data_IF_278068604428
#
_entry.id   IF_278068604428
#
_cell.length_a   1.000
_cell.length_b   1.000
_cell.length_c   1.000
_cell.angle_alpha   90.00
_cell.angle_beta   90.00
_cell.angle_gamma   90.00
#
_symmetry.space_group_name_H-M   'P 1'
#
loop_
_entity.id
_entity.type
_entity.pdbx_description
1 polymer ?
#
# COMPACT_ATOMS: atom_id res chain seq x y z
N UNK A 1 -30.03 -7.75 -39.01
CA UNK A 1 -28.52 -7.50 -38.56
C UNK A 1 -28.25 -6.44 -39.25
N UNK A 2 -28.01 -6.05 -37.91
CA UNK A 2 -26.78 -4.69 -38.08
C UNK A 2 -25.63 -4.88 -38.26
N UNK A 3 -25.01 -4.70 -39.37
CA UNK A 3 -23.39 -4.70 -39.24
C UNK A 3 -22.98 -3.27 -39.23
N UNK A 4 -22.30 -2.54 -38.52
CA UNK A 4 -21.26 -1.27 -38.74
C UNK A 4 -20.48 -1.03 -39.18
N UNK A 5 -20.23 -0.16 -40.18
CA UNK A 5 -19.26 -0.34 -41.05
C UNK A 5 -18.38 0.59 -40.28
N UNK A 6 -16.84 0.45 -39.53
CA UNK A 6 -15.97 1.34 -39.25
C UNK A 6 -14.61 0.88 -38.82
N UNK A 7 -14.70 -0.76 -38.67
CA UNK A 7 -13.58 -1.32 -38.44
C UNK A 7 -12.60 -1.48 -39.30
N UNK A 8 -11.55 -0.84 -39.67
CA UNK A 8 -10.22 -1.30 -40.89
C UNK A 8 -9.38 -2.47 -39.77
N UNK A 9 -9.39 -3.42 -40.49
CA UNK A 9 -8.45 -4.99 -40.19
C UNK A 9 -7.17 -4.42 -39.98
N UNK A 10 -6.57 -4.19 -38.93
CA UNK A 10 -5.10 -4.76 -38.59
C UNK A 10 -4.70 -5.93 -38.57
N UNK A 11 -4.20 -6.44 -39.45
CA UNK A 11 -3.64 -8.17 -39.87
C UNK A 11 -2.65 -7.86 -38.11
N UNK A 12 -3.15 -9.31 -37.49
CA UNK A 12 -2.05 -9.25 -36.02
C UNK A 12 -1.90 -10.73 -36.30
N UNK A 13 -0.19 -10.74 -35.56
CA UNK A 13 0.21 -12.18 -35.88
C UNK A 13 -0.08 -13.38 -34.87
N UNK A 14 0.19 -14.18 -35.45
CA UNK A 14 -0.17 -15.57 -34.82
C UNK A 14 -0.05 -16.02 -33.20
N UNK A 15 0.66 -14.88 -32.71
CA UNK A 15 0.20 -15.10 -31.07
C UNK A 15 -1.11 -14.71 -30.43
N UNK A 16 -2.13 -14.34 -30.94
CA UNK A 16 -3.07 -14.14 -30.39
C UNK A 16 -4.22 -14.64 -30.76
N UNK A 17 -4.07 -16.05 -30.80
CA UNK A 17 -5.53 -17.04 -31.01
C UNK A 17 -6.37 -16.98 -29.30
N UNK A 18 -7.09 -16.30 -29.25
CA UNK A 18 -8.33 -16.71 -28.32
C UNK A 18 -8.75 -17.42 -28.28
N UNK A 19 -9.98 -17.88 -27.14
CA UNK A 19 -10.70 -19.21 -27.26
C UNK A 19 -11.81 -19.47 -28.41
N UNK A 20 -11.81 -18.59 -29.34
CA UNK A 20 -13.30 -18.22 -30.01
C UNK A 20 -12.81 -18.41 -31.82
N UNK A 21 -13.95 -18.85 -32.15
CA UNK A 21 -13.84 -19.87 -33.72
C UNK A 21 -14.37 -18.22 -34.56
N UNK A 22 -13.75 -18.61 -35.52
CA UNK A 22 -13.55 -17.30 -36.78
C UNK A 22 -15.02 -16.12 -37.11
N UNK A 23 -15.94 -17.08 -36.18
CA UNK A 23 -17.19 -16.21 -37.37
C UNK A 23 -17.79 -14.94 -36.37
N UNK A 24 -16.22 -14.73 -35.61
CA UNK A 24 -16.13 -13.23 -34.39
C UNK A 24 -15.56 -12.70 -34.69
N UNK A 25 -15.01 -11.90 -35.54
CA UNK A 25 -14.41 -10.81 -35.73
C UNK A 25 -14.85 -9.51 -35.56
N UNK A 26 -16.08 -9.15 -35.39
CA UNK A 26 -16.52 -7.93 -34.93
C UNK A 26 -16.79 -8.21 -33.45
N UNK A 27 -17.26 -9.14 -32.84
CA UNK A 27 -17.23 -9.00 -31.29
C UNK A 27 -15.98 -8.96 -30.88
N UNK A 28 -14.47 -9.38 -31.12
CA UNK A 28 -13.25 -9.18 -31.02
C UNK A 28 -13.11 -7.13 -31.11
N UNK A 29 -13.73 -6.57 -31.47
CA UNK A 29 -13.86 -4.79 -31.55
C UNK A 29 -14.62 -4.81 -29.79
N UNK A 30 -15.56 -5.12 -29.97
CA UNK A 30 -16.31 -4.73 -28.73
C UNK A 30 -15.42 -4.96 -27.17
N UNK A 31 -14.54 -6.22 -27.23
CA UNK A 31 -14.19 -6.12 -25.46
C UNK A 31 -12.56 -6.30 -25.86
N UNK A 32 -11.84 -5.93 -24.97
CA UNK A 32 -10.32 -6.50 -25.10
C UNK A 32 -9.35 -5.71 -26.04
N UNK A 33 -10.16 -4.43 -27.14
CA UNK A 33 -9.33 -4.35 -27.81
C UNK A 33 -7.88 -3.25 -27.40
N UNK A 34 -7.49 -2.68 -26.58
CA UNK A 34 -6.43 -1.85 -25.73
C UNK A 34 -5.78 -3.05 -24.85
N UNK A 35 -5.77 -4.10 -24.67
CA UNK A 35 -5.65 -5.23 -24.20
C UNK A 35 -4.45 -6.33 -24.85
N UNK A 36 -3.14 -6.09 -24.19
CA UNK A 36 -1.77 -6.41 -25.02
C UNK A 36 -2.31 -8.20 -24.79
N UNK A 37 -2.08 -8.26 -23.52
CA UNK A 37 -2.36 -9.94 -23.39
C UNK A 37 -2.55 -10.06 -21.68
N UNK A 38 -3.13 -11.29 -21.22
CA UNK A 38 -3.53 -12.00 -19.72
C UNK A 38 -2.45 -12.69 -19.57
N UNK A 39 -1.63 -12.63 -18.26
CA UNK A 39 -0.70 -12.98 -17.65
C UNK A 39 -1.41 -13.55 -15.96
N UNK A 40 -1.54 -14.53 -15.62
CA UNK A 40 -2.18 -15.14 -14.37
C UNK A 40 -1.08 -14.91 -13.49
N UNK A 41 -2.06 -14.44 -12.20
CA UNK A 41 -1.04 -14.16 -10.99
C UNK A 41 -0.80 -15.82 -10.34
N UNK A 42 0.02 -16.05 -9.40
CA UNK A 42 0.23 -16.99 -8.84
C UNK A 42 -1.24 -17.03 -7.50
N UNK A 43 -1.86 -18.07 -7.29
CA UNK A 43 -2.95 -17.69 -5.97
C UNK A 43 -2.04 -17.38 -5.13
N UNK A 44 -2.57 -16.46 -4.30
CA UNK A 44 -1.86 -15.96 -2.98
C UNK A 44 -1.46 -17.10 -1.19
N UNK A 45 -2.41 -18.08 -2.22
CA UNK A 45 -2.03 -19.57 -0.92
C UNK A 45 -1.07 -19.82 -1.12
N UNK A 46 -0.87 -19.97 -2.74
CA UNK A 46 0.74 -20.95 -2.82
C UNK A 46 1.84 -20.21 -2.08
N UNK A 47 1.59 -18.72 -2.03
CA UNK A 47 2.96 -17.67 -2.37
C UNK A 47 2.97 -17.88 -0.28
N UNK A 48 1.71 -18.37 0.11
CA UNK A 48 1.62 -18.51 1.78
C UNK A 48 2.26 -19.80 2.33
N UNK A 49 2.45 -20.69 1.44
CA UNK A 49 2.71 -21.91 1.89
C UNK A 49 3.95 -21.93 1.41
N UNK A 50 4.65 -21.40 0.72
CA UNK A 50 6.29 -21.47 -0.03
C UNK A 50 6.86 -20.44 1.05
N UNK A 51 6.24 -19.55 1.80
CA UNK A 51 6.90 -18.48 2.38
C UNK A 51 5.82 -18.36 3.67
N UNK A 52 5.89 -19.31 4.83
CA UNK A 52 5.13 -19.36 5.62
C UNK A 52 5.31 -18.52 7.05
N UNK A 53 4.22 -18.02 7.29
CA UNK A 53 4.39 -16.81 8.88
C UNK A 53 4.87 -17.78 9.97
N UNK A 54 6.23 -18.17 10.81
CA UNK A 54 6.42 -18.85 11.58
C UNK A 54 5.55 -17.61 12.86
N UNK A 55 5.70 -18.95 14.08
CA UNK A 55 5.39 -18.08 15.28
C UNK A 55 6.39 -16.65 15.40
N UNK A 56 7.47 -16.73 15.93
CA UNK A 56 8.29 -15.72 16.10
C UNK A 56 7.93 -14.44 15.48
N UNK A 57 7.98 -14.60 13.50
CA UNK A 57 7.53 -13.69 12.95
C UNK A 57 6.27 -13.05 12.70
N UNK A 58 5.09 -14.34 13.64
CA UNK A 58 3.80 -13.59 14.13
C UNK A 58 4.13 -12.68 15.04
N UNK A 59 4.80 -13.13 15.79
CA UNK A 59 4.85 -12.33 17.56
C UNK A 59 5.58 -10.93 16.95
N UNK A 60 6.50 -10.70 15.93
CA UNK A 60 6.73 -9.43 15.99
C UNK A 60 5.64 -8.52 15.64
N UNK A 61 5.06 -9.22 13.83
CA UNK A 61 3.68 -8.65 13.27
C UNK A 61 2.96 -7.80 14.54
N UNK A 62 2.50 -8.59 15.17
CA UNK A 62 1.67 -8.66 15.73
C UNK A 62 1.82 -7.91 17.18
N UNK A 63 2.94 -7.25 17.88
CA UNK A 63 3.72 -6.69 18.63
C UNK A 63 3.50 -5.29 18.07
N UNK A 64 3.93 -4.99 16.77
CA UNK A 64 4.55 -3.91 15.84
C UNK A 64 3.13 -3.26 15.86
N UNK A 65 1.71 -4.36 15.50
CA UNK A 65 0.25 -3.46 15.34
C UNK A 65 -0.06 -2.92 16.53
N UNK A 66 -0.17 -3.83 17.74
CA UNK A 66 -0.30 -3.53 18.93
C UNK A 66 0.36 -2.36 19.55
N UNK A 67 1.36 -2.09 19.35
CA UNK A 67 2.01 -0.77 19.78
C UNK A 67 1.71 0.27 19.08
N UNK A 68 1.54 0.07 17.65
CA UNK A 68 1.44 0.88 16.37
C UNK A 68 -0.26 2.07 17.14
N UNK A 69 -1.22 0.99 17.27
CA UNK A 69 -2.58 1.40 18.04
C UNK A 69 -2.81 1.46 18.86
N UNK A 70 -1.73 1.46 20.24
CA UNK A 70 -1.51 2.15 21.34
C UNK A 70 -1.19 3.46 21.16
N UNK A 71 -0.42 3.40 20.78
CA UNK A 71 0.09 4.98 19.98
C UNK A 71 -1.06 5.77 19.30
N UNK A 72 -1.52 5.13 18.59
CA UNK A 72 -2.23 6.43 17.50
C UNK A 72 -3.64 6.02 18.76
N UNK A 73 -4.12 4.97 19.23
CA UNK A 73 -5.15 5.87 20.24
C UNK A 73 -4.84 6.73 21.66
N UNK A 74 -3.55 6.66 21.72
CA UNK A 74 -3.12 7.10 23.34
C UNK A 74 -3.26 6.38 24.31
N UNK A 75 -3.39 5.38 24.37
CA UNK A 75 -2.83 4.16 25.11
C UNK A 75 -1.13 3.77 25.41
N UNK A 76 -0.69 4.66 25.32
CA UNK A 76 0.91 4.96 24.94
C UNK A 76 1.64 6.34 24.28
N UNK A 77 2.43 6.65 25.04
CA UNK A 77 2.82 8.25 24.77
C UNK A 77 4.52 8.30 23.94
N UNK A 78 5.07 6.94 23.69
CA UNK A 78 5.88 6.62 22.77
C UNK A 78 5.23 7.44 21.18
N UNK A 79 6.53 7.40 20.48
CA UNK A 79 6.53 8.04 19.39
C UNK A 79 6.21 6.78 18.37
N UNK A 80 5.79 6.68 17.21
CA UNK A 80 5.39 6.34 16.13
C UNK A 80 6.59 6.36 15.36
N UNK A 81 7.38 5.65 14.29
CA UNK A 81 8.23 6.15 13.90
C UNK A 81 8.63 4.63 12.17
N UNK A 82 7.98 5.67 11.18
CA UNK A 82 8.04 4.70 10.18
C UNK A 82 9.12 5.50 9.39
N UNK A 83 10.53 4.42 9.23
CA UNK A 83 11.26 5.14 8.35
C UNK A 83 11.97 3.81 7.69
N UNK A 84 12.75 4.19 6.70
CA UNK A 84 13.22 3.41 5.75
C UNK A 84 13.66 4.21 4.08
N UNK A 85 14.07 3.53 3.30
CA UNK A 85 13.75 3.63 1.90
C UNK A 85 12.64 4.09 1.51
N UNK A 86 12.71 5.20 -0.09
CA UNK A 86 11.63 5.27 -0.59
C UNK A 86 10.92 4.61 -0.84
N UNK A 87 11.95 3.31 -1.99
CA UNK A 87 11.75 2.39 -2.61
C UNK A 87 12.41 1.37 -2.44
N UNK A 88 11.85 -0.14 -2.04
CA UNK A 88 12.67 -1.30 -2.05
C UNK A 88 13.06 -1.25 -3.54
N UNK A 89 14.59 -1.40 -4.00
CA UNK A 89 14.77 -2.54 -5.30
C UNK A 89 15.65 -3.33 -5.10
N UNK A 90 16.63 -3.46 -4.03
CA UNK A 90 17.62 -4.66 -3.57
C UNK A 90 17.16 -4.59 -2.21
N UNK A 91 16.74 -6.03 -2.38
CA UNK A 91 16.36 -7.26 -0.98
C UNK A 91 17.41 -7.20 -0.28
N UNK A 92 18.78 -7.35 -0.99
CA UNK A 92 20.29 -7.30 0.08
C UNK A 92 20.45 -6.26 0.81
N UNK A 93 20.03 -5.17 0.44
CA UNK A 93 20.41 -4.26 0.86
C UNK A 93 19.39 -3.30 1.93
N UNK A 94 17.88 -3.98 1.66
CA UNK A 94 17.06 -3.58 2.21
C UNK A 94 16.85 -4.23 3.88
N UNK A 95 17.74 -5.67 3.81
CA UNK A 95 17.87 -6.83 5.21
C UNK A 95 19.28 -6.31 5.59
N UNK A 96 20.49 -5.11 5.22
CA UNK A 96 21.27 -4.83 5.62
C UNK A 96 20.52 -3.41 6.19
N UNK A 97 19.95 -2.56 5.67
CA UNK A 97 18.89 -1.80 6.59
C UNK A 97 18.35 -2.24 7.67
N UNK A 98 17.39 -3.18 7.35
CA UNK A 98 16.91 -3.88 8.39
C UNK A 98 17.55 -4.13 10.02
N UNK A 99 18.78 -4.76 9.61
CA UNK A 99 19.97 -5.18 11.10
C UNK A 99 20.03 -3.71 10.97
N UNK A 100 20.83 -2.66 10.68
CA UNK A 100 21.16 -1.15 11.28
C UNK A 100 20.31 -1.23 11.94
N UNK A 101 18.78 -1.01 11.33
CA UNK A 101 18.03 -0.44 12.03
C UNK A 101 17.17 -0.79 13.45
N UNK A 102 17.43 -2.14 13.10
CA UNK A 102 17.28 -3.16 14.42
C UNK A 102 18.05 -2.80 15.57
N UNK A 103 19.02 -2.38 15.23
CA UNK A 103 20.46 -2.10 16.67
C UNK A 103 19.74 -0.48 16.82
N UNK A 104 19.57 0.04 16.57
CA UNK A 104 18.75 1.16 17.03
C UNK A 104 17.92 1.29 17.55
N UNK A 105 16.64 0.65 17.25
CA UNK A 105 15.53 0.26 17.47
C UNK A 105 15.46 -0.03 18.93
N UNK A 106 16.09 -1.01 19.05
CA UNK A 106 16.73 -1.60 20.65
C UNK A 106 17.02 -0.86 22.13
N UNK A 107 17.87 0.42 21.36
CA UNK A 107 18.36 1.48 22.06
C UNK A 107 17.32 2.06 22.03
N UNK A 108 16.78 2.21 21.70
CA UNK A 108 15.38 3.22 21.32
C UNK A 108 13.95 2.78 22.13
N UNK A 109 13.67 1.28 22.37
CA UNK A 109 12.59 1.04 22.39
C UNK A 109 11.46 1.57 23.56
N UNK A 110 12.29 2.18 24.52
CA UNK A 110 11.21 2.74 25.85
C UNK A 110 10.35 3.72 25.60
N UNK A 111 11.01 4.72 23.82
CA UNK A 111 10.87 5.94 23.76
C UNK A 111 10.04 5.98 22.17
N UNK A 112 10.37 5.13 21.66
CA UNK A 112 10.01 4.79 19.71
C UNK A 112 9.00 3.45 19.22
N UNK A 113 8.26 3.30 19.18
CA UNK A 113 8.09 2.38 18.52
C UNK A 113 8.63 2.35 16.86
N UNK A 114 9.10 2.07 16.40
CA UNK A 114 10.42 2.04 15.08
C UNK A 114 9.83 0.99 14.29
N UNK A 115 9.10 0.97 13.08
CA UNK A 115 8.78 0.04 12.18
C UNK A 115 9.36 0.59 10.54
N UNK A 116 9.90 0.00 10.35
CA UNK A 116 10.41 -0.39 8.55
C UNK A 116 9.69 -0.23 7.39
N UNK A 117 10.03 1.02 6.98
CA UNK A 117 9.58 1.45 5.80
C UNK A 117 10.41 0.12 4.14
N UNK A 118 8.80 -0.36 4.35
CA UNK A 118 9.40 -1.98 3.03
C UNK A 118 8.15 -1.16 1.74
N UNK A 119 8.57 0.06 1.09
CA UNK A 119 7.67 -0.06 0.04
C UNK A 119 8.00 -0.56 -1.00
N UNK A 120 7.22 -1.49 -1.89
CA UNK A 120 7.62 -1.60 -3.15
C UNK A 120 7.76 -1.39 -4.86
N UNK A 121 6.78 0.03 -3.92
CA UNK A 121 6.42 0.93 -5.71
C UNK A 121 6.01 2.26 -5.07
N UNK A 122 6.21 3.33 -6.12
CA UNK A 122 5.92 4.55 -5.84
C UNK A 122 5.04 5.26 -6.69
N UNK A 123 3.92 5.12 -6.40
CA UNK A 123 3.01 5.91 -7.94
C UNK A 123 3.30 7.18 -8.49
N UNK A 124 3.45 7.24 -9.46
CA UNK A 124 4.19 8.08 -10.99
C UNK A 124 3.04 8.55 -11.65
N UNK A 125 2.77 9.45 -12.09
CA UNK A 125 2.15 10.15 -13.18
C UNK A 125 3.25 9.62 -14.39
N UNK A 126 4.86 10.00 -14.41
CA UNK A 126 4.86 10.12 -15.78
C UNK A 126 5.57 8.60 -15.73
N UNK A 127 6.16 7.50 -17.26
CA UNK A 127 6.68 6.72 -17.10
C UNK A 127 7.93 6.26 -16.18
N UNK A 128 7.99 5.54 -15.80
CA UNK A 128 9.05 5.41 -14.98
C UNK A 128 9.01 3.63 -14.57
N UNK A 129 10.32 3.51 -13.57
CA UNK A 129 10.26 2.03 -12.69
C UNK A 129 8.52 1.75 -12.11
N UNK A 130 8.01 0.69 -12.54
CA UNK A 130 7.02 0.45 -11.50
C UNK A 130 7.49 -0.52 -10.17
N UNK A 131 8.54 -0.12 -9.61
CA UNK A 131 8.44 -0.70 -8.10
C UNK A 131 8.94 -2.61 -8.35
N UNK A 132 9.18 -3.26 -7.09
CA UNK A 132 10.13 -4.49 -7.26
C UNK A 132 8.91 -6.07 -7.62
N UNK A 133 7.66 -5.35 -6.84
CA UNK A 133 6.68 -6.18 -7.36
C UNK A 133 6.28 -6.41 -8.88
N UNK A 134 6.22 -4.87 -9.29
CA UNK A 134 6.05 -4.89 -10.96
C UNK A 134 7.08 -5.21 -11.70
N UNK A 135 7.89 -4.80 -11.49
CA UNK A 135 9.18 -5.49 -12.66
C UNK A 135 10.45 -5.17 -11.47
N UNK A 136 10.51 -6.65 -10.67
CA UNK A 136 12.04 -7.14 -9.96
C UNK A 136 13.16 -6.82 -11.04
N UNK A 137 13.27 -7.30 -11.90
CA UNK A 137 14.76 -7.06 -12.73
C UNK A 137 14.80 -5.74 -13.18
N UNK A 138 13.78 -4.91 -13.39
CA UNK A 138 14.46 -3.03 -13.64
C UNK A 138 15.00 -3.37 -15.19
N UNK A 139 13.98 -4.25 -16.18
CA UNK A 139 14.32 -4.73 -17.19
C UNK A 139 13.21 -4.43 -18.14
N UNK A 140 11.81 -4.30 -17.78
CA UNK A 140 10.11 -3.60 -17.94
C UNK A 140 9.98 -4.93 -18.66
N UNK A 141 10.29 -6.12 -17.85
CA UNK A 141 9.86 -7.84 -18.28
C UNK A 141 8.54 -7.96 -17.46
N UNK A 142 8.42 -7.06 -16.27
CA UNK A 142 7.10 -7.20 -15.52
C UNK A 142 6.77 -8.66 -14.95
N UNK A 143 7.99 -9.30 -14.84
CA UNK A 143 7.73 -10.49 -13.92
C UNK A 143 6.80 -10.25 -12.12
N UNK A 144 5.89 -10.24 -12.44
CA UNK A 144 4.61 -9.63 -11.19
C UNK A 144 4.73 -11.13 -10.37
N UNK A 145 4.79 -12.73 -10.66
CA UNK A 145 5.02 -13.63 -9.47
C UNK A 145 6.40 -13.84 -9.19
N UNK A 146 7.43 -13.08 -9.90
CA UNK A 146 8.48 -13.00 -9.20
C UNK A 146 8.95 -12.12 -8.42
N UNK A 147 8.01 -10.85 -8.53
CA UNK A 147 8.10 -9.56 -7.97
C UNK A 147 7.68 -9.72 -6.46
N UNK A 148 6.64 -11.16 -6.35
CA UNK A 148 5.28 -11.16 -5.10
C UNK A 148 6.43 -11.77 -4.34
N UNK A 149 6.64 -12.76 -4.58
CA UNK A 149 7.80 -13.65 -4.13
C UNK A 149 9.11 -13.00 -4.13
N UNK A 150 9.90 -12.12 -4.18
CA UNK A 150 10.63 -11.55 -3.62
C UNK A 150 10.07 -10.81 -2.26
N UNK A 151 8.84 -9.95 -2.69
CA UNK A 151 8.30 -9.05 -1.91
C UNK A 151 8.18 -9.24 -0.67
N UNK A 152 7.38 -10.69 -0.68
CA UNK A 152 6.56 -11.49 0.52
C UNK A 152 8.07 -11.75 1.54
N UNK A 153 9.27 -12.22 0.99
CA UNK A 153 10.38 -12.71 1.25
C UNK A 153 10.91 -11.67 2.05
N UNK A 154 11.19 -10.59 1.40
CA UNK A 154 11.54 -9.59 2.33
C UNK A 154 11.01 -8.98 3.05
N UNK A 155 9.47 -8.92 3.61
CA UNK A 155 8.86 -8.80 4.56
C UNK A 155 9.29 -9.27 5.78
N UNK A 156 8.94 -10.69 5.29
CA UNK A 156 9.53 -12.48 6.43
C UNK A 156 11.12 -11.99 6.34
N UNK A 157 11.85 -11.79 6.28
CA UNK A 157 13.15 -11.31 6.48
C UNK A 157 13.35 -10.53 7.19
N UNK A 158 12.74 -9.12 7.36
CA UNK A 158 12.72 -8.01 7.77
C UNK A 158 11.89 -8.64 9.65
N UNK A 159 10.82 -9.15 9.37
CA UNK A 159 10.61 -9.97 10.56
C UNK A 159 11.14 -10.52 11.48
N UNK A 160 12.25 -11.51 10.99
CA UNK A 160 13.17 -12.57 11.35
C UNK A 160 14.08 -12.02 11.63
N UNK A 161 14.55 -10.59 11.26
CA UNK A 161 15.25 -9.33 12.16
C UNK A 161 14.81 -9.03 13.76
N UNK A 162 13.70 -9.19 13.41
CA UNK A 162 12.71 -8.37 14.54
C UNK A 162 12.04 -7.27 14.45
N UNK A 163 11.98 -6.96 13.45
CA UNK A 163 11.12 -5.63 13.32
C UNK A 163 10.04 -5.69 12.33
N UNK A 164 8.92 -5.03 12.53
CA UNK A 164 7.88 -4.76 11.93
C UNK A 164 7.94 -4.16 10.55
N UNK A 165 7.43 -3.97 9.85
CA UNK A 165 7.18 -3.50 8.29
C UNK A 165 6.12 -3.01 8.43
N UNK A 166 6.43 -1.91 7.55
CA UNK A 166 5.46 -0.73 7.19
C UNK A 166 4.83 -0.66 5.26
N UNK A 167 3.84 -0.50 4.90
CA UNK A 167 3.78 -0.47 3.36
C UNK A 167 2.78 0.59 3.12
N UNK A 168 2.70 0.76 1.91
CA UNK A 168 1.37 1.75 1.08
C UNK A 168 0.82 0.26 0.35
N UNK A 169 -0.65 0.72 0.15
CA UNK A 169 -1.16 -0.01 -0.54
C UNK A 169 -1.78 0.09 -1.63
N UNK A 170 -1.49 0.29 -2.91
CA UNK A 170 -1.55 0.98 -4.24
C UNK A 170 -3.01 0.47 -4.90
N UNK A 171 -3.39 -0.73 -4.69
CA UNK A 171 -4.77 -2.07 -5.05
C UNK A 171 -5.15 -2.61 -3.68
N UNK A 172 -6.41 -3.48 -4.96
CA UNK A 172 -7.02 -3.98 -3.86
C UNK A 172 -6.50 -5.70 -3.72
N UNK A 173 -5.92 -6.05 -4.83
CA UNK A 173 -5.19 -7.44 -4.37
C UNK A 173 -4.09 -7.87 -3.95
N UNK A 174 -3.05 -7.04 -4.32
CA UNK A 174 -1.58 -6.98 -3.40
C UNK A 174 -1.86 -7.17 -2.31
N UNK A 175 -3.15 -6.68 -1.27
CA UNK A 175 -3.08 -6.90 -0.09
C UNK A 175 -2.93 -8.66 0.34
N UNK A 176 -3.46 -9.51 -0.36
CA UNK A 176 -3.90 -10.81 -0.33
C UNK A 176 -2.48 -11.58 -0.63
N UNK A 177 -1.96 -10.98 -0.92
CA UNK A 177 -0.25 -11.79 -0.99
C UNK A 177 0.23 -11.23 0.32
N UNK A 178 0.40 -10.49 1.23
CA UNK A 178 1.53 -9.68 1.89
C UNK A 178 0.78 -8.65 3.11
N UNK A 179 -0.34 -9.09 3.09
CA UNK A 179 -1.02 -7.87 3.91
C UNK A 179 -0.92 -8.89 5.87
N UNK A 180 -0.43 -9.84 6.04
CA UNK A 180 -0.52 -10.84 6.88
C UNK A 180 0.71 -10.93 7.33
N UNK A 181 1.93 -9.68 7.04
CA UNK A 181 3.32 -9.35 6.97
C UNK A 181 3.47 -8.09 7.58
N UNK A 182 2.37 -7.03 7.61
CA UNK A 182 1.88 -5.72 7.88
C UNK A 182 1.55 -5.27 8.69
N UNK A 183 2.46 -4.43 10.17
CA UNK A 183 2.40 -3.66 11.57
C UNK A 183 1.67 -2.51 10.96
N UNK A 184 1.59 -1.48 10.06
CA UNK A 184 1.24 -0.29 9.91
C UNK A 184 1.24 -0.36 8.29
N UNK A 185 0.09 0.52 7.86
CA UNK A 185 -0.23 0.64 6.62
C UNK A 185 -0.36 2.12 6.16
N UNK A 186 0.17 2.54 5.01
CA UNK A 186 -0.17 3.88 4.16
C UNK A 186 -1.27 3.60 3.03
N UNK A 187 -2.13 4.97 3.02
CA UNK A 187 -3.07 5.44 2.05
C UNK A 187 -2.47 6.38 1.19
N UNK A 188 -1.80 6.45 0.36
CA UNK A 188 -1.24 7.60 -0.47
C UNK A 188 -1.85 8.88 -0.55
N UNK A 189 -1.39 10.37 -1.07
CA UNK A 189 -2.01 11.29 -1.34
C UNK A 189 -2.72 11.81 -2.87
N UNK A 190 -2.70 10.23 -3.61
CA UNK A 190 -3.64 10.21 -4.62
C UNK A 190 -4.61 9.27 -4.30
N UNK A 191 -4.52 8.12 -3.58
CA UNK A 191 -5.66 7.42 -3.07
C UNK A 191 -6.57 7.64 -1.92
N UNK A 192 -5.92 8.78 -0.86
CA UNK A 192 -7.13 8.91 -0.07
C UNK A 192 -8.12 9.40 -0.40
N UNK A 193 -8.67 9.67 -1.40
CA UNK A 193 -9.77 10.49 -1.90
C UNK A 193 -10.59 9.23 -2.93
N UNK A 194 -9.76 8.27 -2.68
CA UNK A 194 -10.45 6.61 -3.42
C UNK A 194 -11.48 6.26 -2.33
N UNK A 195 -12.68 6.23 -3.36
CA UNK A 195 -13.58 5.47 -2.53
C UNK A 195 -13.21 4.08 -2.14
N UNK A 196 -12.56 3.22 -2.90
CA UNK A 196 -12.24 1.31 -3.13
C UNK A 196 -11.24 1.37 -2.20
N UNK A 197 -9.73 2.62 -2.10
CA UNK A 197 -9.32 2.73 -0.92
C UNK A 197 -9.36 2.27 0.43
N UNK A 198 -10.18 3.64 0.50
CA UNK A 198 -11.65 4.03 1.36
C UNK A 198 -11.99 2.56 2.22
N UNK A 199 -12.88 1.69 1.26
CA UNK A 199 -13.27 0.31 1.27
C UNK A 199 -12.66 -0.47 2.02
N UNK A 200 -10.94 -0.62 1.28
CA UNK A 200 -9.78 -1.45 1.65
C UNK A 200 -9.50 -1.03 2.94
N UNK A 201 -9.43 -0.16 3.16
CA UNK A 201 -8.82 0.11 4.70
C UNK A 201 -9.81 -0.06 5.71
N UNK A 202 -11.04 -0.06 5.53
CA UNK A 202 -11.66 -0.63 6.64
C UNK A 202 -11.74 -2.25 6.96
N UNK A 203 -11.01 -3.10 6.09
CA UNK A 203 -10.66 -4.36 5.83
C UNK A 203 -9.42 -5.12 6.35
N UNK A 204 -8.40 -3.80 6.15
CA UNK A 204 -6.74 -3.90 6.56
C UNK A 204 -6.88 -4.39 8.15
N UNK A 205 -6.13 -5.18 8.35
CA UNK A 205 -6.02 -5.96 9.76
C UNK A 205 -4.60 -5.19 10.84
N UNK A 206 -4.31 -4.02 10.00
CA UNK A 206 -3.36 -3.10 10.84
C UNK A 206 -3.79 -1.57 10.59
N UNK A 207 -3.46 -0.56 11.44
CA UNK A 207 -3.55 0.65 11.37
C UNK A 207 -2.98 1.62 10.57
N UNK A 208 -3.95 2.08 9.47
CA UNK A 208 -3.80 3.07 8.11
C UNK A 208 -3.77 4.45 8.38
N UNK A 209 -2.29 4.76 8.33
CA UNK A 209 -2.29 6.10 8.03
C UNK A 209 -2.62 6.98 6.35
N UNK A 210 -3.52 7.86 6.13
CA UNK A 210 -4.05 8.49 5.27
C UNK A 210 -3.10 9.91 4.80
N UNK A 211 -2.87 9.72 4.09
CA UNK A 211 -2.12 11.12 3.99
C UNK A 211 -2.96 12.43 3.32
N UNK A 212 -2.97 13.41 3.95
CA UNK A 212 -3.24 14.55 3.23
C UNK A 212 -2.93 14.70 1.76
N UNK A 213 -3.96 15.73 0.76
CA UNK A 213 -4.23 15.55 -0.17
C UNK A 213 -2.72 16.27 -1.07
N UNK A 214 -2.16 15.97 -2.46
CA UNK A 214 -1.23 16.63 -3.12
C UNK A 214 -1.14 18.16 -2.90
N UNK A 215 -2.25 18.65 -3.01
CA UNK A 215 -2.29 20.44 -2.35
C UNK A 215 -2.25 20.71 -1.03
N UNK A 216 -2.20 19.55 -0.39
CA UNK A 216 -2.46 20.09 1.39
C UNK A 216 -3.53 20.20 2.07
N UNK A 217 -4.44 19.79 1.02
CA UNK A 217 -6.36 19.68 1.61
C UNK A 217 -5.81 18.22 2.53
N UNK A 218 -6.60 18.58 3.72
CA UNK A 218 -6.95 17.55 4.97
C UNK A 218 -7.91 17.11 5.30
N UNK A 219 -8.77 17.64 4.47
CA UNK A 219 -10.27 17.36 4.74
C UNK A 219 -10.78 15.71 3.92
N UNK A 220 -9.88 15.23 3.02
CA UNK A 220 -10.21 14.09 2.26
C UNK A 220 -9.62 13.13 3.38
N UNK A 221 -8.30 13.20 4.23
CA UNK A 221 -8.37 12.62 5.12
C UNK A 221 -9.00 12.14 5.88
N UNK A 222 -9.57 13.29 6.87
CA UNK A 222 -10.62 13.09 7.81
C UNK A 222 -12.08 11.88 6.94
N UNK A 223 -12.51 12.16 6.30
CA UNK A 223 -13.38 11.84 5.46
C UNK A 223 -12.94 10.20 5.37
N UNK A 224 -11.58 9.94 4.48
CA UNK A 224 -11.25 8.40 4.93
C UNK A 224 -11.07 8.25 5.90
N UNK A 225 -11.03 8.28 7.26
CA UNK A 225 -10.63 7.98 8.34
C UNK A 225 -12.05 7.85 8.87
N UNK A 226 -12.68 9.09 8.68
CA UNK A 226 -14.75 8.54 9.01
C UNK A 226 -15.10 7.21 7.87
N UNK A 227 -15.04 7.18 7.07
CA UNK A 227 -15.23 6.21 6.09
C UNK A 227 -14.45 4.87 6.32
N UNK A 228 -13.42 4.74 6.30
CA UNK A 228 -12.88 2.94 7.23
C UNK A 228 -13.11 2.94 7.92
N UNK A 229 -13.89 3.54 9.33
CA UNK A 229 -14.42 2.74 10.26
C UNK A 229 -15.60 2.22 10.28
N UNK A 230 -16.25 1.83 9.13
CA UNK A 230 -17.82 1.65 8.87
C UNK A 230 -17.30 0.32 8.24
N UNK A 231 -18.40 -0.43 8.24
CA UNK A 231 -18.10 -1.57 7.05
C UNK A 231 -18.40 -1.18 5.92
N UNK A 232 -18.01 -2.10 5.03
CA UNK A 232 -17.78 -1.86 3.64
C UNK A 232 -18.03 -2.86 3.02
N UNK A 233 -18.37 -2.86 1.32
CA UNK A 233 -18.01 -4.28 0.63
C UNK A 233 -17.30 -3.66 -0.57
N UNK A 234 -16.43 -4.65 -0.73
CA UNK A 234 -15.76 -4.22 -2.30
C UNK A 234 -15.36 -5.68 -3.34
N UNK A 235 -14.79 -5.10 -4.13
CA UNK A 235 -14.37 -6.64 -5.17
C UNK A 235 -12.84 -6.88 -5.14
N UNK A 236 -12.21 -7.91 -4.74
CA UNK A 236 -10.69 -8.56 -4.39
C UNK A 236 -10.76 -9.99 -5.01
N UNK A 237 -9.81 -10.64 -4.35
CA UNK A 237 -9.27 -12.07 -5.00
C UNK A 237 -9.16 -12.88 -3.40
N UNK A 238 -10.20 -14.18 -3.15
CA UNK A 238 -9.67 -15.03 -1.93
C UNK A 238 -7.90 -15.39 -2.06
N UNK A 239 -7.54 -16.31 -0.99
CA UNK A 239 -6.53 -16.58 -0.86
C UNK A 239 -6.33 -18.00 -2.27
N UNK A 240 -7.37 -18.43 -2.99
CA UNK A 240 -7.18 -18.99 -3.69
C UNK A 240 -7.00 -18.85 -5.20
N UNK A 241 -7.13 -17.44 -5.53
CA UNK A 241 -7.26 -16.26 -6.43
C UNK A 241 -8.13 -16.29 -7.30
N UNK A 242 -9.57 -16.49 -6.79
CA UNK A 242 -11.24 -16.22 -7.52
C UNK A 242 -11.38 -14.97 -7.07
N UNK A 243 -11.52 -14.17 -8.07
CA UNK A 243 -12.28 -12.87 -7.45
C UNK A 243 -13.82 -13.29 -7.20
N UNK A 244 -13.76 -12.28 -6.33
CA UNK A 244 -14.66 -12.37 -4.96
C UNK A 244 -15.23 -11.06 -4.05
N UNK A 245 -16.59 -10.90 -3.41
CA UNK A 245 -16.89 -9.81 -2.53
C UNK A 245 -16.57 -9.90 -1.22
N UNK A 246 -15.45 -9.19 -0.96
CA UNK A 246 -15.08 -9.27 0.53
C UNK A 246 -16.17 -7.56 1.24
N UNK A 247 -16.63 -8.12 2.42
CA UNK A 247 -17.33 -7.65 3.42
C UNK A 247 -16.34 -7.25 4.71
N UNK A 248 -16.34 -6.06 4.84
CA UNK A 248 -15.44 -5.45 6.41
C UNK A 248 -16.07 -5.06 7.20
N UNK A 249 -15.53 -5.42 8.80
CA UNK A 249 -15.86 -4.45 9.36
C UNK A 249 -16.07 -3.23 10.47
N UNK A 250 -15.27 -2.56 9.46
CA UNK A 250 -14.67 -1.40 9.79
C UNK A 250 -13.33 -1.56 10.63
N UNK A 251 -12.18 -0.12 10.08
CA UNK A 251 -11.02 0.07 10.74
C UNK A 251 -10.99 1.15 11.37
N UNK A 252 -10.89 0.70 12.96
CA UNK A 252 -11.04 1.84 13.95
C UNK A 252 -9.50 2.48 13.75
N UNK A 253 -8.44 2.04 13.40
CA UNK A 253 -7.09 2.46 13.73
C UNK A 253 -6.61 3.29 12.73
N UNK A 254 -7.46 3.68 12.27
CA UNK A 254 -6.83 4.65 11.38
C UNK A 254 -6.58 6.36 11.85
N UNK A 255 -5.51 6.84 11.28
CA UNK A 255 -4.85 8.52 11.75
C UNK A 255 -4.45 9.18 10.20
N UNK A 256 -4.12 10.57 10.32
CA UNK A 256 -4.02 11.20 9.59
C UNK A 256 -2.65 11.72 9.21
N UNK A 257 -2.27 11.38 8.39
CA UNK A 257 -0.58 11.98 7.89
C UNK A 257 -0.28 13.25 7.52
N UNK A 258 0.06 14.32 7.92
CA UNK A 258 0.80 15.60 7.40
C UNK A 258 2.08 15.60 6.41
N UNK A 259 2.09 15.56 5.44
CA UNK A 259 2.90 15.27 4.35
C UNK A 259 3.29 16.82 3.47
N UNK A 260 3.01 17.88 3.69
CA UNK A 260 2.96 19.11 2.99
C UNK A 260 2.01 19.04 1.86
N UNK A 261 2.23 20.41 1.07
CA UNK A 261 1.25 20.28 -0.03
C UNK A 261 1.70 21.12 -1.45
N UNK A 262 1.52 21.40 -2.50
CA UNK A 262 2.02 22.15 -3.33
C UNK A 262 1.93 23.76 -3.03
N UNK A 263 1.22 24.14 -1.71
CA UNK A 263 1.04 25.40 -0.74
C UNK A 263 2.53 25.48 0.02
N UNK A 264 3.59 24.15 -0.02
CA UNK A 264 4.67 23.90 0.96
C UNK A 264 3.96 23.16 2.02
N UNK A 265 5.39 23.30 3.46
CA UNK A 265 5.02 21.94 4.04
C UNK A 265 3.95 22.30 4.91
N UNK A 266 3.78 21.20 5.97
CA UNK A 266 2.37 21.55 7.10
C UNK A 266 2.52 20.55 8.31
N UNK A 267 3.99 20.93 8.72
CA UNK A 267 4.50 20.50 10.02
C UNK A 267 4.80 21.36 10.75
N UNK A 268 4.54 22.59 10.94
CA UNK A 268 4.33 23.88 11.84
C UNK A 268 3.39 23.29 12.89
N UNK A 269 3.44 24.17 13.79
CA UNK A 269 2.32 24.20 15.24
C UNK A 269 0.95 24.79 14.45
N UNK A 270 1.02 25.54 13.72
CA UNK A 270 -0.24 25.89 13.16
C UNK A 270 -0.97 25.26 12.91
N UNK A 271 0.08 24.69 11.43
CA UNK A 271 -0.89 23.46 10.72
C UNK A 271 -1.47 22.58 11.79
N UNK A 272 -0.47 21.48 12.44
CA UNK A 272 -0.82 20.65 13.60
C UNK A 272 -2.04 21.22 14.30
N UNK A 273 -2.22 21.66 14.73
CA UNK A 273 -3.17 22.44 15.66
C UNK A 273 -4.73 23.09 14.86
N UNK A 274 -4.64 23.34 14.03
CA UNK A 274 -5.84 23.16 12.71
C UNK A 274 -5.85 22.25 12.15
N UNK A 275 -5.49 20.99 12.14
CA UNK A 275 -5.94 19.67 11.93
C UNK A 275 -6.65 18.85 12.91
N UNK A 276 -5.61 19.30 14.11
CA UNK A 276 -5.99 18.50 15.48
C UNK A 276 -7.53 19.00 16.07
N UNK A 277 -7.83 20.47 15.76
CA UNK A 277 -9.36 20.79 16.01
C UNK A 277 -10.35 20.24 14.93
N UNK A 278 -10.03 20.54 13.80
CA UNK A 278 -11.14 19.40 12.90
C UNK A 278 -10.78 18.07 13.14
N UNK A 279 -10.33 17.79 13.27
CA UNK A 279 -10.36 15.85 13.77
C UNK A 279 -11.20 16.44 14.94
N UNK A 280 -10.98 17.30 16.18
CA UNK A 280 -11.49 16.87 17.33
C UNK A 280 -13.14 17.15 16.92
N UNK A 281 -13.46 17.99 15.90
CA UNK A 281 -15.04 18.53 15.36
C UNK A 281 -15.60 17.11 14.52
N UNK A 282 -14.84 16.75 14.08
CA UNK A 282 -15.47 15.46 13.37
C UNK A 282 -15.58 14.03 13.83
N UNK A 283 -15.27 14.16 15.72
CA UNK A 283 -15.48 13.11 16.43
C UNK A 283 -14.38 12.20 15.98
N UNK A 284 -13.20 12.37 15.69
CA UNK A 284 -12.34 11.03 15.42
C UNK A 284 -11.03 11.32 16.75
N UNK A 285 -9.99 10.73 16.35
CA UNK A 285 -8.70 11.04 17.20
C UNK A 285 -8.09 11.85 16.51
N UNK A 286 -7.50 12.93 16.96
CA UNK A 286 -6.59 14.34 16.85
C UNK A 286 -5.13 13.81 17.04
N UNK A 287 -4.73 12.72 17.35
CA UNK A 287 -3.35 12.03 16.93
C UNK A 287 -2.63 12.13 15.68
N UNK A 288 -1.47 12.80 15.00
CA UNK A 288 -1.35 12.60 13.74
C UNK A 288 0.15 12.18 13.57
N UNK A 289 0.79 11.68 12.27
CA UNK A 289 1.53 11.64 12.02
C UNK A 289 2.23 12.63 10.93
N UNK A 290 3.35 13.25 10.93
CA UNK A 290 4.17 14.15 10.33
C UNK A 290 5.14 13.11 9.34
N UNK A 291 5.46 13.10 8.16
CA UNK A 291 6.02 13.16 7.19
C UNK A 291 7.28 14.03 6.87
N UNK A 292 8.12 13.90 7.40
CA UNK A 292 9.72 14.76 7.48
C UNK A 292 10.00 14.98 5.80
N UNK A 293 9.49 13.90 5.01
CA UNK A 293 9.49 14.12 3.55
C UNK A 293 9.04 14.69 2.47
N UNK A 294 8.78 14.47 1.23
CA UNK A 294 7.87 14.79 -0.11
C UNK A 294 7.44 16.50 0.16
N UNK A 295 6.29 16.76 0.34
CA UNK A 295 5.76 18.27 0.75
C UNK A 295 6.61 18.93 1.51
N UNK A 296 6.51 18.50 2.67
CA UNK A 296 7.43 19.03 3.92
C UNK A 296 8.61 19.24 3.83
N UNK A 297 9.64 18.39 3.09
CA UNK A 297 11.36 18.61 2.90
C UNK A 297 11.31 19.38 1.71
N UNK A 298 9.89 20.12 1.00
CA UNK A 298 10.77 20.63 -0.50
C UNK A 298 11.17 19.49 -1.54
N UNK A 299 10.69 18.50 -1.17
CA UNK A 299 11.62 17.22 -2.39
C UNK A 299 13.00 17.05 -1.98
N UNK A 300 13.62 18.05 -0.51
CA UNK A 300 14.94 18.02 -0.14
C UNK A 300 15.38 16.90 0.63
N UNK A 301 16.32 15.89 0.54
CA UNK A 301 16.50 14.62 1.57
C UNK A 301 17.03 15.94 2.72
N UNK A 302 18.22 16.45 2.22
CA UNK A 302 18.96 17.04 3.75
C UNK A 302 18.15 18.03 4.32
N UNK A 303 16.93 18.75 4.33
CA UNK A 303 15.83 19.48 4.98
C UNK A 303 15.08 18.40 5.59
#
# INVERSE_FOLDING_TARGET
MYTPKGISSISRNESQQSIYSDRVSELKDLDDVNIARYMPLIPPQILMEDFPVTEKVAEVIIKGRLEAMDIINGRSDKLLVVVGPCSIHDPKAAIEYAQLLKEYADSAENELCIIMRVYFEKPRTTVGWKGLINDPNMDKTYKINKGLKIGREVLLSVAKVGLPAAVEFLDMISPQFIGDLISWGAIGARTTESQVHRELSSGISAPIGFKNGTDGNFDIAIDAIKSSQSSHVFLSVTKQGLTSIVETLGNKNCHLILRGGKNGPNYEEEHVNKVTSQLIAAKLNPRIMIDCSHGNSSKKFER
#
